data_IF_451218298003
#
_entry.id   IF_451218298003
#
_cell.length_a   1.000
_cell.length_b   1.000
_cell.length_c   1.000
_cell.angle_alpha   90.00
_cell.angle_beta   90.00
_cell.angle_gamma   90.00
#
_symmetry.space_group_name_H-M   'P 1'
#
loop_
_entity.id
_entity.type
_entity.pdbx_description
1 polymer ?
#
# COMPACT_ATOMS: atom_id res chain seq x y z
N UNK A 1 -5.22 -39.67 1.82
CA UNK A 1 -4.18 -38.39 2.30
C UNK A 1 -3.05 -38.50 1.73
N UNK A 2 -2.94 -37.54 0.40
CA UNK A 2 -2.03 -37.53 -0.04
C UNK A 2 -0.11 -37.62 0.40
N UNK A 3 0.57 -38.49 0.32
CA UNK A 3 1.71 -38.89 0.96
C UNK A 3 2.47 -37.49 0.41
N UNK A 4 3.36 -37.19 1.73
CA UNK A 4 3.48 -35.52 1.89
C UNK A 4 5.24 -36.04 1.79
N UNK A 5 5.76 -37.02 1.55
CA UNK A 5 6.86 -37.28 0.90
C UNK A 5 6.98 -37.12 -0.59
N UNK A 6 8.43 -36.60 -0.28
CA UNK A 6 9.31 -35.37 0.26
C UNK A 6 9.39 -34.06 -0.36
N UNK A 7 9.03 -33.11 -0.14
CA UNK A 7 9.77 -32.18 -0.73
C UNK A 7 10.88 -32.18 -0.28
N UNK A 8 11.96 -31.39 -1.04
CA UNK A 8 13.55 -31.55 -1.30
C UNK A 8 13.24 -30.66 0.16
N UNK A 9 14.65 -30.89 1.28
CA UNK A 9 14.97 -29.75 2.07
C UNK A 9 15.13 -28.51 1.82
N UNK A 10 15.92 -28.44 0.56
CA UNK A 10 16.54 -27.43 -0.02
C UNK A 10 14.94 -26.60 -0.67
N UNK A 11 14.34 -27.20 -0.97
CA UNK A 11 12.94 -26.42 -1.44
C UNK A 11 12.03 -26.02 -0.18
N UNK A 12 12.28 -27.04 0.94
CA UNK A 12 11.54 -26.11 1.91
C UNK A 12 12.43 -24.72 2.51
N UNK A 13 13.25 -24.75 2.68
CA UNK A 13 14.20 -23.95 3.13
C UNK A 13 14.39 -22.65 2.53
N UNK A 14 13.76 -23.15 0.91
CA UNK A 14 13.73 -21.62 -0.07
C UNK A 14 12.45 -21.30 0.38
N UNK A 15 11.13 -21.81 0.33
CA UNK A 15 10.16 -20.97 0.80
C UNK A 15 10.14 -20.69 2.30
N UNK A 16 10.52 -21.09 2.95
CA UNK A 16 10.23 -20.93 4.31
C UNK A 16 11.47 -19.32 4.31
N UNK A 17 12.67 -19.30 3.69
CA UNK A 17 13.04 -18.22 3.24
C UNK A 17 12.32 -17.08 2.96
N UNK A 18 11.75 -17.33 1.79
CA UNK A 18 10.61 -16.22 0.74
C UNK A 18 9.60 -15.86 2.01
N UNK A 19 9.17 -16.80 2.53
CA UNK A 19 8.05 -16.57 3.49
C UNK A 19 8.33 -15.44 4.46
N UNK A 20 9.70 -15.39 5.49
CA UNK A 20 10.21 -14.92 6.18
C UNK A 20 10.62 -13.63 5.29
N UNK A 21 11.13 -13.31 3.92
CA UNK A 21 11.20 -11.94 3.62
C UNK A 21 10.02 -11.27 3.13
N UNK A 22 9.22 -11.97 2.80
CA UNK A 22 7.93 -11.29 2.74
C UNK A 22 7.37 -10.47 3.54
N UNK A 23 7.69 -10.83 5.24
CA UNK A 23 7.44 -10.26 6.18
C UNK A 23 8.37 -9.42 6.54
N UNK A 24 9.31 -9.84 6.31
CA UNK A 24 10.31 -7.72 6.02
C UNK A 24 10.06 -7.08 4.77
N UNK A 25 9.51 -7.67 4.06
CA UNK A 25 8.98 -6.38 3.19
C UNK A 25 7.75 -6.04 2.78
N UNK A 26 6.05 -6.22 4.30
CA UNK A 26 5.42 -6.86 4.00
C UNK A 26 4.72 -4.81 3.72
N UNK A 27 5.69 -3.83 4.55
CA UNK A 27 5.17 -2.58 4.44
C UNK A 27 5.74 -1.89 3.37
N UNK A 28 6.53 -2.12 2.65
CA UNK A 28 7.21 -1.57 1.35
C UNK A 28 6.04 -2.06 0.38
N UNK A 29 5.65 -3.52 -0.08
CA UNK A 29 4.78 -3.89 -0.92
C UNK A 29 3.62 -3.38 -0.45
N UNK A 30 3.00 -3.41 0.65
CA UNK A 30 1.59 -2.33 1.12
C UNK A 30 1.54 -0.87 0.72
N UNK A 31 2.67 -0.41 0.98
CA UNK A 31 3.08 1.11 0.09
C UNK A 31 3.09 1.08 -0.98
N UNK A 32 4.04 0.21 -2.11
CA UNK A 32 3.94 0.08 -3.26
C UNK A 32 2.53 -0.47 -3.91
N UNK A 33 1.40 -0.78 -3.56
CA UNK A 33 0.25 -0.90 -3.51
C UNK A 33 -0.83 0.47 -3.45
N UNK A 34 -0.68 1.11 -2.40
CA UNK A 34 -1.15 2.11 -2.40
C UNK A 34 -0.70 3.18 -3.24
N UNK A 35 0.89 3.17 -3.22
CA UNK A 35 0.91 4.36 -4.78
C UNK A 35 0.53 3.55 -5.99
N UNK A 36 0.16 3.21 -6.26
CA UNK A 36 -0.88 2.16 -7.65
C UNK A 36 -2.26 2.33 -7.70
N UNK A 37 -2.96 2.81 -6.33
CA UNK A 37 -3.79 2.97 -6.15
C UNK A 37 -4.14 4.48 -6.54
N UNK A 38 -3.21 5.17 -5.76
CA UNK A 38 -3.31 6.45 -6.23
C UNK A 38 -2.96 7.14 -7.34
N UNK A 39 -1.96 6.63 -7.96
CA UNK A 39 -1.69 7.08 -9.50
C UNK A 39 -2.93 6.63 -10.07
N UNK A 40 -3.75 5.53 -9.74
CA UNK A 40 -4.75 5.33 -10.68
C UNK A 40 -6.16 6.30 -10.52
N UNK A 41 -6.34 6.38 -8.74
CA UNK A 41 -7.16 7.71 -8.71
C UNK A 41 -6.81 9.10 -9.31
N UNK A 42 -5.55 9.36 -8.73
CA UNK A 42 -5.63 10.36 -10.34
C UNK A 42 -5.43 10.86 -11.23
N UNK A 43 -5.20 9.52 -11.94
CA UNK A 43 -5.99 9.62 -14.00
C UNK A 43 -7.05 9.56 -13.39
N UNK A 44 -8.12 9.10 -13.01
CA UNK A 44 -9.49 8.73 -12.91
C UNK A 44 -9.94 10.44 -12.29
N UNK A 45 -9.34 10.94 -11.76
CA UNK A 45 -9.69 12.05 -11.08
C UNK A 45 -8.91 13.02 -10.50
N UNK A 46 -8.23 13.50 -11.76
CA UNK A 46 -7.23 14.90 -11.95
C UNK A 46 -7.85 15.67 -11.24
N UNK A 47 -6.94 16.35 -9.83
CA UNK A 47 -7.54 17.40 -9.46
C UNK A 47 -7.32 18.38 -9.79
N UNK A 48 -8.34 19.09 -10.37
CA UNK A 48 -8.53 20.67 -11.09
C UNK A 48 -7.49 21.58 -11.02
N UNK A 49 -5.84 21.12 -11.93
CA UNK A 49 -5.29 21.85 -11.88
C UNK A 49 -5.50 23.29 -12.07
N UNK A 50 -5.05 24.16 -11.02
CA UNK A 50 -4.88 25.50 -11.54
C UNK A 50 -6.17 26.55 -11.49
N UNK A 51 -6.74 27.09 -10.82
CA UNK A 51 -7.41 28.73 -11.07
C UNK A 51 -6.28 29.55 -11.62
N UNK A 52 -6.27 30.30 -12.73
CA UNK A 52 -5.59 31.66 -12.39
C UNK A 52 -6.35 32.39 -12.02
N UNK A 53 -5.60 33.66 -11.19
CA UNK A 53 -6.07 34.79 -10.77
C UNK A 53 -6.18 35.70 -12.00
N UNK A 54 -7.33 36.13 -11.97
CA UNK A 54 -7.62 37.07 -13.17
C UNK A 54 -8.31 38.12 -12.44
N UNK A 55 -9.19 39.26 -13.54
CA UNK A 55 -9.44 40.36 -12.48
C UNK A 55 -11.16 40.12 -13.65
N UNK A 56 -12.29 40.76 -13.01
CA UNK A 56 -13.28 41.09 -13.62
C UNK A 56 -13.44 42.36 -13.87
N UNK A 57 -13.76 42.77 -14.66
CA UNK A 57 -14.07 44.53 -14.83
C UNK A 57 -14.97 44.99 -14.04
N UNK A 58 -15.73 45.44 -13.14
CA UNK A 58 -16.90 45.49 -12.86
C UNK A 58 -17.17 47.25 -13.19
N UNK A 59 -16.39 47.87 -14.06
CA UNK A 59 -17.35 49.76 -14.28
C UNK A 59 -16.31 50.04 -14.87
N UNK A 60 -16.67 51.11 -15.60
CA UNK A 60 -15.52 52.38 -16.13
C UNK A 60 -15.74 53.88 -15.75
N UNK A 61 -14.21 53.94 -15.63
CA UNK A 61 -14.84 55.70 -14.96
C UNK A 61 -13.81 56.59 -15.86
N UNK A 62 -14.26 58.04 -15.88
CA UNK A 62 -13.67 59.01 -16.76
C UNK A 62 -13.36 59.80 -16.29
N UNK A 63 -11.40 59.91 -16.42
CA UNK A 63 -10.65 60.43 -15.69
C UNK A 63 -11.07 62.06 -15.50
N UNK A 64 -10.01 63.01 -15.04
CA UNK A 64 -10.11 64.61 -15.34
C UNK A 64 -9.63 64.34 -16.85
N UNK A 65 -9.24 63.87 -17.35
CA UNK A 65 -8.64 64.52 -18.83
C UNK A 65 -9.35 63.83 -19.98
N UNK A 66 -10.54 62.93 -19.44
CA UNK A 66 -11.77 62.50 -20.44
C UNK A 66 -11.36 60.94 -20.89
N UNK A 67 -10.27 60.91 -20.31
CA UNK A 67 -10.09 59.53 -21.18
C UNK A 67 -10.75 57.77 -19.91
N UNK A 68 -11.35 57.38 -20.52
CA UNK A 68 -11.77 55.85 -20.21
C UNK A 68 -10.64 54.86 -19.17
N UNK A 69 -10.95 54.83 -17.94
CA UNK A 69 -10.12 53.78 -17.08
C UNK A 69 -11.15 52.92 -16.68
N UNK A 70 -10.56 51.27 -16.81
CA UNK A 70 -11.85 50.32 -16.31
C UNK A 70 -11.69 50.11 -14.84
N UNK A 71 -12.23 50.08 -13.58
CA UNK A 71 -12.49 49.62 -12.60
C UNK A 71 -12.32 48.22 -12.55
N UNK A 72 -11.03 47.42 -11.97
CA UNK A 72 -10.75 46.02 -12.24
C UNK A 72 -11.14 45.63 -11.13
N UNK A 73 -11.35 44.28 -10.60
CA UNK A 73 -11.45 43.76 -9.21
C UNK A 73 -10.54 42.39 -9.43
N UNK A 74 -9.75 41.93 -9.03
CA UNK A 74 -8.87 41.02 -8.87
C UNK A 74 -9.89 39.73 -8.14
N UNK A 75 -9.94 38.58 -8.72
CA UNK A 75 -10.76 37.30 -8.33
C UNK A 75 -10.35 35.74 -8.95
N UNK A 76 -10.81 34.74 -7.97
CA UNK A 76 -10.60 34.04 -8.89
C UNK A 76 -11.34 33.14 -9.58
N UNK A 77 -10.97 33.11 -11.11
CA UNK A 77 -11.60 32.88 -12.24
C UNK A 77 -11.07 31.39 -12.39
N UNK A 78 -11.96 30.57 -12.63
CA UNK A 78 -11.82 29.23 -13.31
C UNK A 78 -11.55 29.38 -14.32
N UNK A 79 -10.57 29.55 -14.68
CA UNK A 79 -10.34 28.95 -15.92
C UNK A 79 -10.63 27.63 -16.89
N UNK A 80 -11.69 28.48 -17.64
CA UNK A 80 -11.77 27.37 -18.71
C UNK A 80 -11.37 27.27 -19.91
N UNK A 81 -10.12 26.40 -20.09
CA UNK A 81 -9.56 26.55 -21.40
C UNK A 81 -10.44 26.52 -22.49
N UNK A 82 -10.23 27.45 -23.15
CA UNK A 82 -10.70 27.46 -24.89
C UNK A 82 -10.20 26.63 -25.61
N UNK A 83 -11.08 25.36 -26.05
CA UNK A 83 -10.23 24.79 -26.93
C UNK A 83 -9.56 23.18 -27.36
N UNK A 84 -10.37 22.32 -26.71
CA UNK A 84 -10.15 20.91 -27.17
C UNK A 84 -10.89 20.02 -26.73
N UNK A 85 -12.02 19.71 -27.92
CA UNK A 85 -12.88 19.21 -28.32
C UNK A 85 -12.48 18.03 -28.49
N UNK A 86 -12.16 16.94 -28.01
CA UNK A 86 -12.36 15.65 -27.78
C UNK A 86 -12.25 14.80 -26.44
N UNK A 87 -14.09 14.69 -26.10
CA UNK A 87 -14.19 14.21 -25.07
C UNK A 87 -12.95 13.54 -24.17
N UNK A 88 -12.57 13.96 -23.40
CA UNK A 88 -11.44 13.78 -22.66
C UNK A 88 -11.71 12.31 -21.41
N UNK A 89 -12.84 12.25 -22.24
CA UNK A 89 -13.03 10.52 -21.23
C UNK A 89 -12.45 9.51 -21.97
N UNK A 90 -12.65 9.41 -23.39
CA UNK A 90 -12.07 8.75 -23.79
C UNK A 90 -10.78 7.71 -23.91
N UNK A 91 -10.01 9.22 -24.06
CA UNK A 91 -8.66 9.35 -24.07
C UNK A 91 -8.08 9.39 -22.42
N UNK A 92 -8.77 9.33 -21.40
CA UNK A 92 -8.74 9.21 -19.53
C UNK A 92 -8.96 7.70 -19.60
N UNK A 93 -9.93 6.89 -20.28
CA UNK A 93 -10.32 5.77 -19.78
C UNK A 93 -9.22 4.85 -20.08
N UNK A 94 -8.66 5.25 -21.63
CA UNK A 94 -7.53 4.41 -22.24
C UNK A 94 -6.18 4.87 -21.40
N UNK A 95 -6.02 5.73 -21.04
CA UNK A 95 -4.83 5.56 -20.14
C UNK A 95 -4.99 5.05 -18.84
N UNK A 96 -5.80 5.00 -18.58
CA UNK A 96 -6.79 4.44 -17.19
C UNK A 96 -6.86 2.63 -17.97
N UNK A 97 -7.34 2.38 -18.32
CA UNK A 97 -7.02 0.77 -19.19
C UNK A 97 -5.44 0.47 -19.23
N UNK A 98 -4.98 1.00 -19.82
CA UNK A 98 -3.81 1.13 -20.50
C UNK A 98 -2.45 0.97 -19.23
N UNK A 99 -2.55 1.86 -18.21
CA UNK A 99 -2.03 1.78 -16.95
C UNK A 99 -2.66 0.54 -15.96
N UNK A 100 -3.11 0.60 -15.76
CA UNK A 100 -4.51 -0.77 -15.06
C UNK A 100 -3.90 -2.16 -15.71
N UNK A 101 -3.63 -2.19 -17.20
CA UNK A 101 -3.45 -3.54 -17.54
C UNK A 101 -1.55 -3.65 -17.52
N UNK A 102 -0.78 -2.31 -17.31
CA UNK A 102 0.96 -2.78 -17.15
C UNK A 102 0.52 -2.94 -15.80
N UNK A 103 -0.05 -2.22 -15.13
CA UNK A 103 0.34 -2.21 -13.40
C UNK A 103 -0.36 -3.99 -12.80
N UNK A 104 -1.64 -3.99 -12.87
CA UNK A 104 -2.37 -4.62 -12.17
C UNK A 104 -2.78 -6.03 -13.01
N UNK A 105 -2.30 -6.21 -14.09
CA UNK A 105 -2.52 -7.43 -14.94
C UNK A 105 -1.37 -8.46 -14.78
N UNK A 106 -0.31 -7.62 -14.21
CA UNK A 106 0.67 -8.56 -14.37
C UNK A 106 0.50 -9.61 -13.08
N UNK A 107 1.57 -10.72 -13.63
CA UNK A 107 1.27 -12.06 -12.42
C UNK A 107 2.20 -11.51 -11.56
N UNK A 108 2.86 -10.74 -11.00
CA UNK A 108 4.08 -10.13 -9.97
C UNK A 108 2.98 -9.36 -8.92
N UNK A 109 1.98 -8.64 -9.59
CA UNK A 109 0.90 -7.15 -9.23
C UNK A 109 -0.07 -8.52 -8.05
N UNK A 110 -0.37 -9.71 -8.57
CA UNK A 110 -1.52 -10.24 -8.38
C UNK A 110 -0.80 -11.17 -7.38
N UNK A 111 0.45 -11.86 -7.42
CA UNK A 111 1.12 -12.47 -6.49
C UNK A 111 1.44 -11.93 -5.24
N UNK A 112 1.84 -10.70 -5.32
CA UNK A 112 1.80 -9.53 -4.27
C UNK A 112 0.81 -9.05 -3.51
N UNK A 113 -0.35 -9.08 -4.24
CA UNK A 113 -1.56 -8.93 -3.11
C UNK A 113 -1.77 -10.44 -2.17
N UNK A 114 -1.73 -11.04 -3.30
CA UNK A 114 -1.60 -12.88 -2.50
C UNK A 114 -0.82 -13.05 -1.17
N UNK A 115 0.23 -12.90 -1.53
CA UNK A 115 1.14 -12.38 -0.23
C UNK A 115 0.56 -11.58 0.81
N UNK A 116 0.41 -10.37 0.54
CA UNK A 116 -0.23 -9.24 1.42
C UNK A 116 -1.35 -9.83 2.02
N UNK A 117 -2.30 -10.28 1.36
CA UNK A 117 -3.59 -10.96 2.13
C UNK A 117 -2.95 -12.30 2.82
N UNK A 118 -2.34 -13.09 2.90
CA UNK A 118 -1.90 -13.58 4.01
C UNK A 118 -1.27 -13.33 5.12
N UNK A 119 -0.43 -12.35 4.96
CA UNK A 119 0.27 -11.79 5.86
C UNK A 119 -0.88 -11.16 6.74
N UNK A 120 -1.87 -10.14 6.38
CA UNK A 120 -3.01 -9.89 6.71
C UNK A 120 -3.66 -10.48 8.01
N UNK A 121 -4.08 -11.87 6.87
CA UNK A 121 -4.79 -12.95 7.50
C UNK A 121 -4.19 -13.54 8.45
N UNK A 122 -2.95 -13.62 8.46
CA UNK A 122 -2.09 -14.01 9.93
C UNK A 122 -2.24 -13.28 10.88
N UNK A 123 -2.08 -11.67 10.81
CA UNK A 123 -2.24 -11.00 11.53
C UNK A 123 -3.51 -10.93 12.46
N UNK A 124 -4.48 -10.68 11.53
CA UNK A 124 -6.22 -10.84 12.16
C UNK A 124 -5.87 -11.82 13.07
N UNK A 125 -5.62 -12.67 13.07
CA UNK A 125 -5.78 -14.32 13.71
C UNK A 125 -5.23 -14.22 15.12
N UNK A 126 -4.00 -13.44 14.88
CA UNK A 126 -3.60 -13.03 16.66
C UNK A 126 -3.77 -12.03 17.39
N UNK A 127 -4.53 -11.21 16.62
CA UNK A 127 -5.11 -10.04 17.06
C UNK A 127 -6.60 -10.06 17.68
N UNK A 128 -7.11 -11.24 17.14
CA UNK A 128 -9.13 -11.82 17.24
C UNK A 128 -8.42 -12.39 18.61
N UNK A 129 -7.30 -12.99 19.04
CA UNK A 129 -7.05 -14.14 19.87
C UNK A 129 -6.36 -13.40 21.10
N UNK A 130 -5.79 -12.61 20.62
CA UNK A 130 -5.43 -11.31 21.80
C UNK A 130 -6.23 -10.20 22.47
N UNK A 131 -6.81 -10.20 21.31
CA UNK A 131 -8.32 -9.29 22.01
C UNK A 131 -9.19 -10.08 23.14
N UNK A 132 -9.53 -11.20 22.32
CA UNK A 132 -9.65 -11.62 23.41
C UNK A 132 -8.95 -13.09 24.96
N UNK A 133 -8.14 -12.08 24.93
CA UNK A 133 -6.89 -11.98 26.15
C UNK A 133 -5.79 -13.29 25.90
N UNK A 134 -5.87 -13.98 25.04
CA UNK A 134 -4.86 -14.90 24.69
C UNK A 134 -3.29 -14.01 24.61
N UNK A 135 -2.60 -14.03 26.12
CA UNK A 135 -1.28 -13.70 26.47
C UNK A 135 -0.15 -14.08 24.95
N UNK A 136 -0.41 -15.48 24.81
CA UNK A 136 0.48 -16.05 23.79
C UNK A 136 0.48 -15.23 22.17
N UNK A 137 -0.65 -15.22 22.12
CA UNK A 137 -1.11 -14.19 20.72
C UNK A 137 -0.37 -13.02 20.76
N UNK A 138 -0.58 -12.03 21.67
CA UNK A 138 0.03 -10.88 21.88
C UNK A 138 1.88 -10.62 22.09
N UNK A 139 1.93 -11.77 22.45
CA UNK A 139 3.64 -11.95 22.67
C UNK A 139 4.04 -12.49 21.29
N UNK A 140 3.31 -12.90 20.14
CA UNK A 140 3.24 -13.38 18.82
C UNK A 140 3.49 -12.31 18.24
N UNK A 141 2.40 -11.19 18.37
CA UNK A 141 2.16 -10.06 17.35
C UNK A 141 3.20 -9.44 17.63
N UNK A 142 3.73 -9.05 19.02
CA UNK A 142 4.79 -8.39 19.80
C UNK A 142 5.92 -9.02 18.88
N UNK A 143 6.40 -10.38 18.93
CA UNK A 143 7.80 -10.71 17.76
C UNK A 143 7.84 -10.40 16.35
N UNK A 144 6.51 -10.31 16.04
CA UNK A 144 6.58 -9.90 14.78
C UNK A 144 6.79 -8.64 14.53
N UNK A 145 6.16 -7.41 15.21
CA UNK A 145 6.61 -6.54 15.23
C UNK A 145 7.77 -6.18 14.99
N UNK A 146 8.25 -6.87 16.87
CA UNK A 146 9.88 -6.12 16.82
C UNK A 146 11.10 -7.16 15.92
N UNK A 147 10.65 -7.93 15.25
CA UNK A 147 11.15 -8.77 14.30
C UNK A 147 11.67 -8.22 12.64
N UNK A 148 10.34 -8.06 12.47
CA UNK A 148 9.68 -7.96 11.17
C UNK A 148 9.69 -6.57 10.61
N UNK A 149 9.07 -5.70 11.77
CA UNK A 149 8.69 -4.11 11.29
C UNK A 149 9.78 -3.58 11.87
N UNK A 150 9.60 -3.55 12.71
CA UNK A 150 10.73 -2.47 14.05
C UNK A 150 11.84 -2.68 13.27
N UNK A 151 13.10 -3.75 13.72
CA UNK A 151 13.99 -4.35 13.31
C UNK A 151 15.38 -3.69 14.25
N UNK A 152 14.92 -3.26 15.13
CA UNK A 152 15.85 -2.41 16.42
C UNK A 152 16.19 -3.44 17.30
N UNK A 153 15.94 -4.59 17.49
CA UNK A 153 16.49 -5.42 18.33
C UNK A 153 17.12 -7.08 17.07
N UNK A 154 18.34 -7.39 18.18
CA UNK A 154 18.90 -8.73 17.53
C UNK A 154 17.76 -9.90 18.01
N UNK A 155 18.24 -11.20 17.28
CA UNK A 155 17.10 -12.39 17.89
C UNK A 155 17.31 -12.48 19.37
N UNK A 156 18.16 -12.37 20.02
CA UNK A 156 18.80 -12.29 21.63
C UNK A 156 17.91 -11.23 21.92
N UNK A 157 18.08 -10.25 21.75
CA UNK A 157 16.95 -9.00 22.35
C UNK A 157 15.85 -9.27 21.92
N UNK A 158 15.35 -9.78 21.03
CA UNK A 158 13.97 -9.98 21.11
C UNK A 158 13.18 -10.75 22.05
N UNK A 159 13.99 -12.28 22.46
CA UNK A 159 13.76 -13.25 23.35
C UNK A 159 13.51 -12.61 24.57
N UNK A 160 14.88 -11.74 24.73
CA UNK A 160 14.70 -11.13 26.07
C UNK A 160 13.64 -10.01 26.70
N UNK A 161 13.53 -9.32 25.43
CA UNK A 161 12.61 -8.48 26.20
C UNK A 161 11.12 -9.20 26.09
N UNK A 162 10.94 -10.22 25.39
CA UNK A 162 9.04 -11.05 25.51
C UNK A 162 9.78 -12.22 26.90
N UNK A 163 10.74 -11.81 27.18
CA UNK A 163 10.53 -12.60 28.26
C UNK A 163 10.54 -14.13 28.06
N UNK A 164 10.71 -14.94 26.41
CA UNK A 164 11.11 -16.27 26.47
C UNK A 164 12.15 -17.19 26.14
N UNK A 165 12.39 -17.84 26.09
CA UNK A 165 13.62 -19.21 25.93
C UNK A 165 13.49 -18.91 24.29
N UNK A 166 15.12 -18.72 23.63
CA UNK A 166 15.49 -19.13 22.34
C UNK A 166 14.95 -20.30 21.93
N UNK A 167 14.21 -21.48 22.44
CA UNK A 167 13.63 -22.82 21.91
C UNK A 167 12.07 -21.77 21.64
N UNK A 168 11.36 -21.42 22.29
CA UNK A 168 10.13 -20.83 21.96
C UNK A 168 10.14 -19.56 20.96
N UNK A 169 11.15 -18.69 21.01
CA UNK A 169 11.19 -17.98 19.75
C UNK A 169 11.10 -18.31 18.47
N UNK A 170 12.30 -19.12 18.17
CA UNK A 170 12.31 -20.42 16.83
C UNK A 170 11.48 -21.01 16.89
N UNK A 171 10.53 -22.02 18.22
CA UNK A 171 9.23 -22.09 17.66
C UNK A 171 8.10 -21.38 17.23
N UNK A 172 7.70 -20.21 17.40
CA UNK A 172 6.74 -19.32 17.14
C UNK A 172 7.31 -18.86 15.62
N UNK A 173 8.20 -18.68 15.32
CA UNK A 173 8.70 -17.95 14.55
C UNK A 173 8.35 -19.23 13.13
N UNK A 174 8.81 -20.32 13.46
CA UNK A 174 8.39 -21.35 12.49
C UNK A 174 6.45 -21.52 12.38
N UNK A 175 6.14 -21.88 13.55
CA UNK A 175 4.60 -21.32 13.74
C UNK A 175 4.02 -20.36 12.97
N UNK A 176 4.63 -18.95 12.98
CA UNK A 176 3.97 -17.87 12.14
C UNK A 176 4.21 -18.36 10.50
N UNK A 177 5.57 -18.69 10.31
CA UNK A 177 6.12 -19.00 8.63
C UNK A 177 4.92 -20.43 8.08
N UNK A 178 4.58 -21.11 8.98
CA UNK A 178 3.59 -22.25 8.41
C UNK A 178 1.93 -21.62 8.25
N UNK A 179 1.73 -20.73 9.39
CA UNK A 179 0.19 -20.48 8.63
C UNK A 179 0.41 -18.95 7.47
N UNK A 180 1.23 -18.42 7.06
CA UNK A 180 1.68 -17.87 5.71
C UNK A 180 2.04 -19.22 4.94
N UNK A 181 2.74 -20.46 4.75
CA UNK A 181 2.61 -21.06 3.92
C UNK A 181 1.37 -22.15 3.85
N UNK A 182 0.68 -22.49 4.56
CA UNK A 182 -0.23 -22.68 4.40
C UNK A 182 -1.51 -22.07 3.96
N UNK A 183 -1.90 -21.07 4.38
CA UNK A 183 -2.35 -19.78 3.10
C UNK A 183 -2.42 -19.30 2.21
N UNK A 184 -1.07 -19.81 1.58
CA UNK A 184 -0.24 -19.49 0.26
C UNK A 184 -0.64 -21.28 -0.47
N UNK A 185 -0.71 -22.03 -0.01
CA UNK A 185 -0.34 -23.56 -0.30
C UNK A 185 0.73 -23.82 -0.91
N UNK A 186 1.95 -23.64 0.03
CA UNK A 186 3.39 -24.01 0.22
C UNK A 186 3.94 -25.10 1.14
N UNK A 187 4.86 -25.52 1.07
CA UNK A 187 5.47 -26.73 1.79
C UNK A 187 6.65 -26.06 2.25
N UNK A 188 6.71 -26.23 3.45
CA UNK A 188 8.39 -25.83 4.36
C UNK A 188 8.66 -26.46 5.44
#
# INVERSE_FOLDING_TARGET
>A
MENKESWPSAKRRANFKALEQDLYTYHAMKKQLQEIEEDIESIAYPQAAGGEVGYRVIGEKTNKKGEKEELRVYDFIAGHSKGQTSDPTALKAQKLWDYRKFHMSSLAYREMLRRIDAIDYLLSIFRQRAERGELEAKLKLRLIEEKYFNRRLTDCGIWESLNISKRTFYYWQRGIIRILAEQLGLII
#
